data_IF_090758212180
#
_entry.id   IF_090758212180
#
_cell.length_a   1.000
_cell.length_b   1.000
_cell.length_c   1.000
_cell.angle_alpha   90.00
_cell.angle_beta   90.00
_cell.angle_gamma   90.00
#
_symmetry.space_group_name_H-M   'P 1'
#
loop_
_entity.id
_entity.type
_entity.pdbx_description
1 polymer ?
#
# COMPACT_ATOMS: atom_id res chain seq x y z
N UNK A 1 -5.52 1.18 -32.55
CA UNK A 1 -4.50 1.09 -31.53
C UNK A 1 -3.33 1.67 -32.10
N UNK A 2 -2.58 2.19 -30.96
CA UNK A 2 -1.08 2.94 -30.65
C UNK A 2 -0.36 1.28 -30.84
N UNK A 3 0.97 1.12 -31.30
CA UNK A 3 1.74 0.16 -31.16
C UNK A 3 2.80 0.30 -30.17
N UNK A 4 3.67 -1.06 -29.85
CA UNK A 4 4.39 -0.88 -28.47
C UNK A 4 5.39 0.41 -28.50
N UNK A 5 5.98 0.81 -30.12
CA UNK A 5 7.37 1.45 -29.69
C UNK A 5 6.39 2.53 -29.46
N UNK A 6 5.32 3.52 -29.74
CA UNK A 6 4.47 4.24 -29.33
C UNK A 6 4.12 5.04 -28.16
N UNK A 7 3.63 3.53 -27.38
CA UNK A 7 3.23 4.09 -26.00
C UNK A 7 4.68 3.55 -25.33
N UNK A 8 5.81 2.60 -25.59
CA UNK A 8 6.91 3.19 -24.87
C UNK A 8 7.48 4.66 -24.96
N UNK A 9 7.43 5.21 -25.84
CA UNK A 9 7.87 6.63 -26.27
C UNK A 9 6.91 7.66 -25.40
N UNK A 10 5.70 7.24 -25.17
CA UNK A 10 4.45 8.23 -24.54
C UNK A 10 4.94 8.02 -22.67
N UNK A 11 5.07 6.54 -22.38
CA UNK A 11 5.86 6.13 -21.10
C UNK A 11 6.85 6.89 -20.78
N UNK A 12 7.83 7.28 -21.86
CA UNK A 12 9.27 7.43 -21.31
C UNK A 12 9.02 9.03 -21.31
N UNK A 13 8.35 9.51 -21.75
CA UNK A 13 7.71 11.28 -21.77
C UNK A 13 6.93 11.65 -20.47
N UNK A 14 6.15 10.79 -20.05
CA UNK A 14 5.45 10.95 -18.72
C UNK A 14 6.08 10.97 -17.44
N UNK A 15 7.18 9.80 -17.33
CA UNK A 15 8.62 9.32 -16.76
C UNK A 15 9.37 10.53 -16.58
N UNK A 16 9.54 11.68 -17.78
CA UNK A 16 10.75 12.07 -17.93
C UNK A 16 9.93 13.85 -17.37
N UNK A 17 8.78 13.98 -17.82
CA UNK A 17 8.06 15.66 -16.75
C UNK A 17 8.10 15.09 -15.50
N UNK A 18 8.16 13.82 -15.42
CA UNK A 18 8.05 13.67 -13.53
C UNK A 18 6.83 13.94 -12.67
N UNK A 19 5.76 14.80 -13.16
CA UNK A 19 4.54 14.96 -12.52
C UNK A 19 3.93 13.65 -11.73
N UNK A 20 4.13 12.61 -12.67
CA UNK A 20 3.46 11.49 -12.06
C UNK A 20 4.26 10.99 -10.63
N UNK A 21 5.59 10.95 -11.15
CA UNK A 21 6.13 10.35 -9.30
C UNK A 21 6.44 11.92 -8.57
N UNK A 22 6.23 12.75 -8.45
CA UNK A 22 5.74 14.37 -7.64
C UNK A 22 4.22 13.25 -6.83
N UNK A 23 3.20 13.43 -7.84
CA UNK A 23 2.56 13.25 -7.17
C UNK A 23 2.26 12.13 -6.73
N UNK A 24 2.45 11.02 -7.18
CA UNK A 24 2.56 9.29 -6.26
C UNK A 24 3.67 9.72 -4.98
N UNK A 25 4.22 10.41 -5.03
CA UNK A 25 5.45 10.70 -3.64
C UNK A 25 4.28 11.41 -2.91
N UNK A 26 3.26 12.49 -2.81
CA UNK A 26 2.79 13.22 -2.10
C UNK A 26 1.73 12.12 -1.62
N UNK A 27 1.09 11.63 -2.57
CA UNK A 27 -0.03 10.32 -2.11
C UNK A 27 0.74 9.16 -0.94
N UNK A 28 2.02 9.43 -1.01
CA UNK A 28 2.56 8.23 -0.19
C UNK A 28 2.68 9.11 0.76
N UNK A 29 3.45 10.34 0.76
CA UNK A 29 3.51 10.78 2.06
C UNK A 29 1.50 11.57 2.67
N UNK A 30 1.42 11.43 2.15
CA UNK A 30 -0.45 11.54 3.42
C UNK A 30 -0.59 10.25 3.46
N UNK A 31 -0.66 9.28 2.54
CA UNK A 31 -1.04 8.05 3.43
C UNK A 31 -0.05 7.69 4.43
N UNK A 32 0.98 7.65 4.77
CA UNK A 32 2.07 7.72 5.92
C UNK A 32 1.52 8.35 7.11
N UNK A 33 1.31 10.06 6.67
CA UNK A 33 0.54 11.13 7.44
C UNK A 33 -0.57 10.58 8.11
N UNK A 34 -1.41 10.02 7.25
CA UNK A 34 -2.74 9.15 8.23
C UNK A 34 -2.49 8.12 8.91
N UNK A 35 -1.13 7.21 8.23
CA UNK A 35 -1.06 6.20 9.31
C UNK A 35 -0.36 6.78 10.77
N UNK A 36 0.28 7.47 10.73
CA UNK A 36 0.89 7.94 11.73
C UNK A 36 -0.26 8.74 12.96
N UNK A 37 -0.96 9.49 12.01
CA UNK A 37 -1.87 10.02 13.20
C UNK A 37 -3.03 8.66 13.30
N UNK A 38 -3.56 7.99 12.86
CA UNK A 38 -4.31 6.81 13.47
C UNK A 38 -3.39 6.19 14.09
N UNK A 39 -2.28 5.83 14.40
CA UNK A 39 -1.68 4.81 15.16
C UNK A 39 -1.79 5.75 16.55
N UNK A 40 -1.67 7.12 16.81
CA UNK A 40 -1.19 7.92 17.73
C UNK A 40 -2.64 8.21 18.36
N UNK A 41 -3.97 8.22 17.65
CA UNK A 41 -5.34 8.78 17.94
C UNK A 41 -6.08 7.37 18.84
N UNK A 42 -5.14 6.18 18.20
CA UNK A 42 -6.10 4.48 18.53
C UNK A 42 -5.19 3.82 18.83
N UNK A 43 -4.44 3.93 20.14
CA UNK A 43 -3.39 3.30 20.54
C UNK A 43 -3.97 1.77 20.86
N UNK A 44 -5.35 1.30 20.82
CA UNK A 44 -5.42 -0.11 21.08
C UNK A 44 -5.60 -0.84 19.63
N UNK A 45 -5.18 -0.11 18.69
CA UNK A 45 -5.21 -0.53 17.35
C UNK A 45 -3.95 -0.63 17.23
N UNK A 46 -3.52 -1.79 16.42
CA UNK A 46 -2.16 -2.24 15.77
C UNK A 46 -2.21 -1.60 13.95
N UNK A 47 -1.16 -0.80 13.60
CA UNK A 47 -1.21 -0.51 12.55
C UNK A 47 0.01 -1.09 11.90
N UNK A 48 -0.74 -1.66 10.88
CA UNK A 48 0.47 -2.55 10.21
C UNK A 48 1.66 -1.24 9.40
N UNK A 49 2.84 -1.88 8.26
CA UNK A 49 3.50 -1.09 7.68
C UNK A 49 2.86 -0.20 6.33
N UNK A 50 3.29 0.72 5.84
CA UNK A 50 3.25 0.92 4.79
C UNK A 50 3.46 0.04 3.65
N UNK A 51 1.94 -0.61 2.79
CA UNK A 51 2.74 -1.14 1.67
C UNK A 51 1.97 -0.44 0.34
N UNK A 52 3.39 -0.86 -0.66
CA UNK A 52 3.40 0.31 -2.40
C UNK A 52 4.03 -1.15 -3.24
N UNK A 53 2.18 -1.41 -3.38
CA UNK A 53 2.01 -2.53 -4.59
C UNK A 53 1.69 -1.78 -5.95
N UNK A 54 2.22 -1.14 -6.28
CA UNK A 54 2.62 -0.07 -7.99
C UNK A 54 2.19 0.90 -7.39
N UNK A 55 1.89 1.77 -8.35
CA UNK A 55 1.47 3.39 -8.47
C UNK A 55 0.03 3.50 -8.26
N UNK A 56 -1.16 2.19 -8.26
CA UNK A 56 -2.37 2.39 -8.20
C UNK A 56 -2.71 1.68 -6.89
N UNK A 57 -1.84 0.73 -6.20
CA UNK A 57 -2.42 0.59 -4.57
C UNK A 57 -1.13 0.99 -3.85
N UNK A 58 -1.12 1.62 -2.91
CA UNK A 58 -0.75 1.85 -1.58
C UNK A 58 -1.55 1.90 -0.70
N UNK A 59 -1.23 0.64 0.52
CA UNK A 59 -2.36 0.59 2.03
C UNK A 59 -1.69 0.55 3.19
N UNK A 60 -2.01 0.82 4.70
CA UNK A 60 -1.42 0.06 5.88
C UNK A 60 -2.90 -0.93 6.16
N UNK A 61 -2.50 -1.44 6.75
CA UNK A 61 -3.35 -2.64 7.79
C UNK A 61 -4.09 -2.00 8.81
N UNK A 62 -4.63 -2.10 9.62
CA UNK A 62 -5.16 -1.74 10.61
C UNK A 62 -6.24 -3.32 11.26
N UNK A 63 -5.57 -3.58 12.07
CA UNK A 63 -6.21 -4.88 13.09
C UNK A 63 -6.37 -4.29 15.14
N UNK A 64 -7.12 -4.99 15.49
CA UNK A 64 -6.93 -4.87 16.55
C UNK A 64 -6.61 -5.66 17.75
N UNK A 65 -5.94 -5.46 18.70
CA UNK A 65 -5.03 -6.77 19.58
C UNK A 65 -6.16 -7.61 19.52
N UNK A 66 -7.23 -7.69 19.82
CA UNK A 66 -8.34 -9.25 19.76
C UNK A 66 -8.38 -9.85 18.40
N UNK A 67 -8.55 -9.26 17.79
CA UNK A 67 -8.35 -9.97 16.17
C UNK A 67 -6.83 -10.44 15.92
N UNK A 68 -5.70 -10.08 16.30
CA UNK A 68 -4.30 -10.36 16.48
C UNK A 68 -4.29 -11.90 16.79
N UNK A 69 -5.06 -11.49 18.06
CA UNK A 69 -4.74 -12.67 19.61
C UNK A 69 -5.14 -14.07 18.86
N UNK A 70 -6.72 -13.55 18.30
CA UNK A 70 -8.17 -14.42 17.67
C UNK A 70 -8.22 -14.91 16.98
N UNK A 71 -7.68 -14.22 15.97
CA UNK A 71 -8.43 -14.44 14.39
C UNK A 71 -6.43 -15.28 13.65
N UNK A 72 -5.63 -15.00 13.98
CA UNK A 72 -4.37 -14.82 12.78
C UNK A 72 -3.57 -16.07 13.15
N UNK A 73 -3.69 -16.78 14.52
CA UNK A 73 -2.87 -17.98 14.37
C UNK A 73 -3.17 -19.48 13.83
N UNK A 74 -4.72 -19.37 13.97
CA UNK A 74 -5.61 -20.80 13.26
C UNK A 74 -5.81 -20.45 11.68
N UNK A 75 -5.36 -18.67 10.89
CA UNK A 75 -6.00 -19.43 9.77
C UNK A 75 -5.41 -19.68 8.67
N UNK A 76 -3.74 -19.76 9.11
CA UNK A 76 -2.28 -20.81 8.61
C UNK A 76 -1.72 -22.23 9.06
N UNK A 77 -2.85 -22.67 9.84
CA UNK A 77 -2.59 -24.08 10.40
C UNK A 77 -3.43 -25.22 9.55
N UNK A 78 -4.07 -24.62 8.86
CA UNK A 78 -5.41 -25.83 8.21
C UNK A 78 -4.94 -25.86 6.97
N UNK A 79 -3.84 -25.30 6.43
CA UNK A 79 -3.56 -24.93 4.94
C UNK A 79 -1.96 -26.34 4.67
N UNK A 80 -2.02 -27.30 5.49
CA UNK A 80 -0.59 -28.32 5.50
C UNK A 80 -0.72 -29.34 5.88
N UNK A 81 -2.57 -30.00 5.37
CA UNK A 81 -2.37 -31.40 5.54
C UNK A 81 -3.50 -31.51 4.13
N UNK A 82 -2.63 -31.85 3.21
CA UNK A 82 -2.73 -32.45 1.74
C UNK A 82 -1.57 -33.61 1.93
#
# INVERSE_FOLDING_TARGET
>A
MKNLNKLIDIYNSLLLQGELQLAYRGILGFINELRIDISKRHPDYIVGSLYQWKMDLSFFSITTKFLQENMLKNLFKNGSRE
#
